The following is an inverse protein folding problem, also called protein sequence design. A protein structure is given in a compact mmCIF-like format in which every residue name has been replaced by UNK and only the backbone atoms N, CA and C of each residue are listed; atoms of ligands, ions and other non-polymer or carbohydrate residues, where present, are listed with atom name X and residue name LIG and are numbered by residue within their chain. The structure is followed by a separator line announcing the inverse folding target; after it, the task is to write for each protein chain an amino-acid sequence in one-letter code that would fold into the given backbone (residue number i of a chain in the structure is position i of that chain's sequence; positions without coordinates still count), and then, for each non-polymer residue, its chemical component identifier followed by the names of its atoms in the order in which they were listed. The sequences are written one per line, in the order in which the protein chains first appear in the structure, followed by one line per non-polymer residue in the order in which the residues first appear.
data_IF_381488201998
#
_entry.id   IF_381488201998
#
_cell.length_a   1.000
_cell.length_b   1.000
_cell.length_c   1.000
_cell.angle_alpha   90.00
_cell.angle_beta   90.00
_cell.angle_gamma   90.00
#
_symmetry.space_group_name_H-M   'P 1'
#
loop_
_entity.id
_entity.type
_entity.pdbx_description
1 polymer ?
#
# COMPACT_ATOMS: atom_id res chain seq x y z
N UNK A 1 -10.09 5.90 14.99
CA UNK A 1 -9.28 5.02 15.08
C UNK A 1 -8.56 4.77 13.49
N UNK A 2 -7.07 4.32 14.01
CA UNK A 2 -6.03 4.94 12.89
C UNK A 2 -5.95 3.15 11.87
N UNK A 3 -5.17 4.14 10.84
CA UNK A 3 -5.01 2.15 9.79
C UNK A 3 -3.60 1.67 10.33
N UNK A 4 -2.53 2.24 10.73
CA UNK A 4 -1.53 1.95 11.32
C UNK A 4 -1.52 1.96 12.95
N UNK A 5 -1.13 1.48 13.94
CA UNK A 5 -0.67 1.90 15.70
C UNK A 5 0.37 2.82 15.07
N UNK A 6 0.25 3.57 16.56
CA UNK A 6 1.67 4.70 16.52
C UNK A 6 3.18 4.13 16.18
N UNK A 7 3.09 2.93 16.55
CA UNK A 7 4.72 2.06 16.51
C UNK A 7 4.57 1.86 14.94
N UNK A 8 3.68 1.90 14.49
CA UNK A 8 3.57 1.54 12.74
C UNK A 8 3.93 2.67 11.85
N UNK A 9 3.47 3.86 12.59
CA UNK A 9 2.88 5.15 11.56
C UNK A 9 4.87 5.42 11.96
N UNK A 10 5.37 5.47 13.48
CA UNK A 10 6.89 5.65 13.08
C UNK A 10 7.47 5.02 12.39
N UNK A 11 7.44 4.03 12.04
CA UNK A 11 8.00 3.23 11.04
C UNK A 11 8.02 3.64 9.98
N UNK A 12 6.84 3.39 9.41
CA UNK A 12 6.84 4.26 7.93
C UNK A 12 7.52 5.59 7.88
N UNK A 13 7.35 6.27 9.07
CA UNK A 13 7.53 8.02 8.86
C UNK A 13 9.35 8.16 8.50
N UNK A 14 9.68 7.08 9.73
CA UNK A 14 11.17 7.13 9.73
C UNK A 14 11.91 6.38 8.62
N UNK A 15 11.18 5.47 7.80
CA UNK A 15 11.42 5.11 6.69
C UNK A 15 11.74 6.03 5.14
N UNK A 16 10.39 6.79 5.41
CA UNK A 16 9.93 7.88 4.02
C UNK A 16 10.86 9.40 4.57
N UNK A 17 11.62 9.64 5.97
CA UNK A 17 12.10 10.66 6.38
C UNK A 17 13.51 11.21 4.58
N UNK A 18 13.05 12.38 4.14
CA UNK A 18 13.95 13.01 3.81
C UNK A 18 14.14 12.14 2.09
N UNK A 19 13.37 11.16 2.26
CA UNK A 19 13.58 10.63 0.71
C UNK A 19 12.66 11.20 -0.26
N UNK A 20 13.08 10.54 -1.72
CA UNK A 20 12.36 10.84 -3.18
C UNK A 20 12.17 9.74 -3.61
N UNK A 21 11.03 10.31 -4.51
CA UNK A 21 10.60 8.71 -5.39
C UNK A 21 9.77 8.04 -4.80
N UNK A 22 8.99 6.72 -5.82
CA UNK A 22 8.08 5.75 -5.46
C UNK A 22 8.22 4.78 -4.07
N UNK A 23 7.41 4.69 -3.30
CA UNK A 23 7.46 3.87 -2.38
C UNK A 23 6.31 3.11 -2.10
N UNK A 24 6.19 1.81 -1.76
CA UNK A 24 4.96 0.61 -1.65
C UNK A 24 4.82 0.26 -0.17
N UNK A 25 3.68 0.47 0.65
CA UNK A 25 3.73 0.49 1.80
C UNK A 25 2.48 -0.87 1.62
N UNK A 26 3.19 -2.26 2.05
CA UNK A 26 2.20 -3.09 2.15
C UNK A 26 1.32 -3.37 3.28
N UNK A 27 0.10 -3.87 3.51
CA UNK A 27 -0.75 -4.04 4.85
C UNK A 27 -1.89 -4.81 4.47
N UNK A 28 -2.21 -5.31 6.02
CA UNK A 28 -3.82 -6.27 6.28
C UNK A 28 -4.62 -4.64 6.36
N UNK A 29 -5.77 -5.21 5.99
CA UNK A 29 -6.60 -3.82 6.09
C UNK A 29 -8.29 -4.82 6.56
N UNK A 30 -9.04 -4.65 7.82
CA UNK A 30 -10.13 -5.08 8.23
C UNK A 30 -11.45 -4.30 7.18
N UNK A 31 -11.12 -3.20 6.87
CA UNK A 31 -12.03 -1.90 6.43
C UNK A 31 -12.56 -2.06 4.84
N UNK A 32 -13.97 -2.17 4.33
CA UNK A 32 -14.10 -1.51 3.26
C UNK A 32 -13.64 -0.50 2.55
N UNK A 33 -13.71 -0.85 0.97
CA UNK A 33 -12.36 0.63 0.37
C UNK A 33 -12.56 1.88 1.17
N UNK A 34 -14.31 2.37 1.21
CA UNK A 34 -14.45 3.76 1.42
C UNK A 34 -14.12 3.89 2.93
N UNK A 35 -13.85 2.91 3.71
CA UNK A 35 -13.44 3.04 5.19
C UNK A 35 -11.78 3.27 4.93
N UNK A 36 -11.18 2.56 4.35
CA UNK A 36 -9.73 2.41 4.05
C UNK A 36 -9.31 3.78 3.10
N UNK A 37 -9.97 4.17 2.24
CA UNK A 37 -9.67 5.44 1.76
C UNK A 37 -9.57 6.43 2.84
N UNK A 38 -10.77 6.84 3.52
CA UNK A 38 -10.36 8.29 4.75
C UNK A 38 -9.58 7.37 5.54
N UNK A 39 -8.97 6.64 5.97
CA UNK A 39 -8.13 6.26 6.75
C UNK A 39 -6.56 6.58 6.43
N UNK A 40 -6.37 5.84 5.27
CA UNK A 40 -5.27 6.03 4.09
C UNK A 40 -4.88 7.62 4.34
N UNK A 41 -5.66 8.11 4.03
CA UNK A 41 -5.69 10.04 3.88
C UNK A 41 -5.41 10.55 5.28
N UNK A 42 -6.20 10.23 6.13
CA UNK A 42 -5.76 10.77 7.44
C UNK A 42 -4.29 10.45 8.07
N UNK A 43 -4.22 8.90 7.50
CA UNK A 43 -2.76 8.68 7.97
C UNK A 43 -1.39 9.74 7.33
N UNK A 44 -1.72 9.88 5.51
CA UNK A 44 -0.91 10.21 4.73
C UNK A 44 -0.91 11.96 5.25
N UNK A 45 -1.81 12.40 6.28
CA UNK A 45 -2.27 14.09 5.96
C UNK A 45 -1.30 13.82 7.62
N UNK A 46 -0.61 12.89 7.94
CA UNK A 46 -0.29 13.12 9.21
C UNK A 46 1.21 13.20 8.65
N UNK A 47 1.74 12.31 7.76
CA UNK A 47 2.72 12.40 7.33
C UNK A 47 3.96 12.86 5.95
N UNK A 48 3.00 13.24 5.15
CA UNK A 48 3.38 13.47 3.84
C UNK A 48 2.72 14.33 3.26
N UNK A 49 0.99 14.76 3.49
CA UNK A 49 0.40 16.07 3.07
C UNK A 49 -0.18 15.74 1.67
N UNK A 50 -0.76 14.66 1.37
CA UNK A 50 -1.38 13.67 0.25
C UNK A 50 -1.68 15.28 -1.25
N UNK A 51 -1.52 15.33 -1.81
CA UNK A 51 -2.27 16.16 -2.80
C UNK A 51 -3.37 15.45 -3.93
N UNK A 52 -2.77 14.39 -4.18
CA UNK A 52 -3.73 13.49 -5.18
C UNK A 52 -3.74 12.05 -4.71
N UNK A 53 -5.34 11.87 -4.53
CA UNK A 53 -4.72 9.98 -3.97
C UNK A 53 -6.36 9.53 -5.35
N UNK A 54 -5.56 8.52 -6.30
CA UNK A 54 -6.14 7.61 -6.52
C UNK A 54 -6.27 6.14 -5.81
N UNK A 55 -7.62 5.21 -6.44
CA UNK A 55 -7.73 4.16 -5.50
C UNK A 55 -8.22 2.85 -6.37
N UNK A 56 -7.49 1.39 -6.45
CA UNK A 56 -7.76 0.37 -7.64
C UNK A 56 -8.38 -0.38 -6.45
N UNK A 57 -9.58 -1.61 -7.14
CA UNK A 57 -9.41 -2.61 -6.55
C UNK A 57 -9.41 -3.99 -7.48
N UNK A 58 -9.47 -4.60 -7.03
CA UNK A 58 -9.56 -6.24 -7.79
C UNK A 58 -10.81 -6.49 -7.74
N UNK A 59 -12.11 -6.70 -9.04
CA UNK A 59 -13.39 -6.92 -8.97
C UNK A 59 -13.86 -8.03 -7.71
N UNK A 60 -12.98 -8.88 -6.62
CA UNK A 60 -13.86 -9.32 -5.87
C UNK A 60 -13.82 -8.28 -4.50
N UNK A 61 -12.64 -7.02 -4.73
CA UNK A 61 -12.71 -6.42 -3.06
C UNK A 61 -12.14 -6.78 -2.56
N UNK A 62 -11.13 -7.59 -2.11
CA UNK A 62 -10.10 -8.07 -1.50
C UNK A 62 -8.83 -7.80 -1.07
N UNK A 63 -8.00 -6.51 -2.05
CA UNK A 63 -7.55 -5.89 -2.46
C UNK A 63 -7.36 -4.80 -3.47
N UNK A 64 -6.21 -3.91 -3.15
CA UNK A 64 -6.42 -3.14 -3.84
C UNK A 64 -5.18 -2.15 -3.68
N UNK A 65 -4.80 -1.26 -4.42
CA UNK A 65 -3.87 -0.18 -4.60
C UNK A 65 -4.55 1.12 -4.20
N UNK A 66 -4.19 1.92 -3.16
CA UNK A 66 -3.81 3.27 -3.55
C UNK A 66 -2.51 3.84 -3.72
N UNK A 67 -2.72 4.99 -4.40
CA UNK A 67 -2.08 5.57 -4.26
C UNK A 67 -2.44 7.41 -4.51
N UNK A 68 -1.34 7.87 -3.77
CA UNK A 68 -1.22 8.80 -3.99
C UNK A 68 0.25 9.82 -3.72
N UNK A 69 0.00 11.04 -4.25
CA UNK A 69 1.33 12.04 -4.75
C UNK A 69 1.45 12.83 -3.68
N UNK A 70 2.60 13.27 -2.82
CA UNK A 70 2.46 14.34 -2.31
C UNK A 70 3.22 15.50 -2.62
N UNK A 71 2.94 16.86 -1.54
CA UNK A 71 3.79 17.93 -2.40
C UNK A 71 5.31 18.22 -2.84
N UNK A 72 5.89 17.35 -1.98
CA UNK A 72 7.16 16.68 -2.20
C UNK A 72 7.83 16.22 -3.16
N UNK A 73 6.87 15.57 -4.20
CA UNK A 73 7.08 14.62 -5.20
C UNK A 73 7.76 12.96 -4.93
N UNK A 74 7.03 12.50 -3.50
CA UNK A 74 6.77 11.64 -3.10
C UNK A 74 6.10 10.66 -3.80
N UNK A 75 5.72 9.68 -4.13
CA UNK A 75 4.13 8.86 -4.89
C UNK A 75 4.43 7.74 -3.98
N UNK A 76 3.36 7.70 -2.72
CA UNK A 76 2.97 6.08 -2.22
C UNK A 76 2.08 6.14 -2.59
N UNK A 77 2.62 4.62 -2.23
CA UNK A 77 1.48 3.39 -3.06
C UNK A 77 1.34 2.82 -1.58
N UNK A 78 -0.15 2.03 -1.35
CA UNK A 78 -0.92 1.64 -0.21
C UNK A 78 -1.63 0.43 -0.85
N UNK A 79 -0.95 -0.62 -1.20
CA UNK A 79 -1.22 -2.09 -1.00
C UNK A 79 -1.97 -2.76 -0.38
N UNK A 80 -3.10 -2.71 -0.56
CA UNK A 80 -3.89 -3.67 0.74
C UNK A 80 -4.63 -4.78 0.78
N UNK A 81 -4.47 -5.78 1.35
CA UNK A 81 -5.44 -6.80 1.36
C UNK A 81 -6.82 -6.83 2.66
N UNK A 82 -7.71 -7.33 2.24
CA UNK A 82 -8.98 -7.67 3.26
C UNK A 82 -8.64 -9.17 4.19
N UNK A 83 -8.19 -8.29 5.40
CA UNK A 83 -8.41 -9.18 6.47
C UNK A 83 -9.15 -8.79 7.72
N UNK A 84 -8.88 -9.62 8.94
CA UNK A 84 -9.67 -9.24 10.13
C UNK A 84 -8.87 -8.60 11.03
N UNK A 85 -7.58 -8.35 10.75
CA UNK A 85 -6.53 -7.10 11.56
C UNK A 85 -5.78 -6.15 10.57
N UNK A 86 -5.77 -5.07 11.06
CA UNK A 86 -4.46 -3.98 10.64
C UNK A 86 -3.60 -4.62 10.88
N UNK A 87 -2.51 -4.24 9.59
CA UNK A 87 -1.30 -4.44 9.94
C UNK A 87 -0.31 -4.41 8.92
N UNK A 88 0.98 -3.67 9.08
CA UNK A 88 2.10 -3.37 8.06
C UNK A 88 2.52 -4.47 7.62
N UNK A 89 2.79 -4.70 6.65
CA UNK A 89 3.41 -6.29 6.02
C UNK A 89 4.84 -5.83 5.95
N UNK A 90 5.12 -4.48 5.15
CA UNK A 90 6.67 -4.00 4.47
C UNK A 90 6.60 -2.67 3.96
N UNK A 91 7.43 -2.18 4.04
CA UNK A 91 7.56 -0.81 2.83
C UNK A 91 8.91 -1.20 2.37
N UNK A 92 8.86 -0.67 1.49
CA UNK A 92 9.88 -1.07 0.15
C UNK A 92 10.07 0.32 -1.00
N UNK A 93 10.76 0.27 -1.53
CA UNK A 93 11.42 1.63 -2.66
C UNK A 93 10.66 0.88 -4.16
N UNK A 94 9.82 1.25 -4.62
CA UNK A 94 9.65 0.63 -6.01
C UNK A 94 10.40 1.64 -7.77
N UNK A 95 10.46 0.81 -8.34
CA UNK A 95 10.25 1.43 -9.90
C UNK A 95 8.89 1.89 -10.32
N UNK A 96 9.11 2.92 -11.12
CA UNK A 96 8.04 3.07 -12.42
C UNK A 96 7.34 2.17 -13.10
N UNK A 97 8.23 0.73 -13.57
CA UNK A 97 7.96 -0.21 -14.48
C UNK A 97 7.13 -1.19 -13.56
N UNK A 98 7.49 -1.34 -12.43
CA UNK A 98 7.09 -2.06 -11.23
C UNK A 98 4.92 -1.42 -10.98
N UNK A 99 5.57 -0.66 -10.90
CA UNK A 99 3.99 0.09 -10.46
C UNK A 99 3.16 0.31 -11.94
N UNK A 100 3.04 0.33 -13.01
CA UNK A 100 2.84 0.09 -14.02
C UNK A 100 2.14 -1.44 -14.14
N UNK A 101 3.15 -2.21 -13.95
CA UNK A 101 2.97 -3.90 -13.91
C UNK A 101 1.73 -3.87 -12.83
N UNK A 102 1.71 -3.51 -12.23
CA UNK A 102 0.66 -3.11 -10.59
C UNK A 102 -0.41 -3.26 -11.05
N UNK A 103 -0.74 -1.73 -11.40
CA UNK A 103 -1.50 -0.90 -12.23
C UNK A 103 -2.55 -1.88 -13.34
N UNK A 104 -1.91 -2.47 -14.07
CA UNK A 104 -1.99 -3.28 -15.38
C UNK A 104 -2.41 -4.45 -14.72
N UNK A 105 -2.08 -4.95 -13.63
CA UNK A 105 -3.22 -6.28 -12.93
C UNK A 105 -4.29 -6.14 -12.10
N UNK A 106 -4.53 -4.92 -12.00
CA UNK A 106 -5.44 -4.57 -11.32
C UNK A 106 -6.50 -4.05 -12.59
N UNK A 107 -6.37 -2.91 -13.54
CA UNK A 107 -7.16 -3.08 -14.72
C UNK A 107 -7.43 -4.21 -15.18
N UNK A 108 -6.15 -5.40 -15.58
CA UNK A 108 -7.42 -6.81 -16.42
C UNK A 108 -8.10 -7.54 -15.37
N UNK A 109 -7.98 -7.61 -14.19
CA UNK A 109 -9.14 -8.07 -13.52
C UNK A 109 -8.35 -8.81 -13.12
N UNK A 110 -7.45 -9.46 -13.31
CA UNK A 110 -6.56 -10.51 -13.47
C UNK A 110 -5.05 -9.96 -12.31
N UNK A 111 -6.39 -10.26 -10.44
CA UNK A 111 -5.43 -10.10 -9.52
C UNK A 111 -5.19 -11.33 -9.15
N UNK A 112 -4.02 -12.14 -9.94
CA UNK A 112 -3.46 -13.31 -9.23
C UNK A 112 -1.65 -13.53 -10.14
N UNK A 113 -1.28 -12.21 -10.62
CA UNK A 113 0.14 -12.15 -11.41
C UNK A 113 1.35 -12.37 -10.51
N UNK A 114 2.69 -12.73 -10.11
CA UNK A 114 3.52 -12.85 -9.52
C UNK A 114 3.76 -11.72 -9.28
N UNK A 115 4.02 -10.76 -9.95
CA UNK A 115 4.09 -8.87 -9.41
C UNK A 115 3.33 -8.55 -8.18
N UNK A 116 2.25 -9.05 -8.08
CA UNK A 116 1.85 -8.71 -6.72
C UNK A 116 1.78 -9.81 -5.85
N UNK A 117 2.81 -10.83 -5.69
CA UNK A 117 3.45 -12.16 -5.13
C UNK A 117 4.73 -11.54 -4.86
N UNK A 118 5.16 -10.60 -5.47
CA UNK A 118 6.98 -9.89 -5.16
C UNK A 118 6.97 -9.46 -4.20
N UNK A 119 5.79 -9.06 -3.23
CA UNK A 119 5.32 -8.86 -1.93
C UNK A 119 4.71 -9.74 -0.93
N UNK A 120 5.12 -11.42 -1.28
CA UNK A 120 5.10 -12.37 -0.71
C UNK A 120 6.93 -12.21 -0.31
N UNK A 121 6.99 -11.33 -0.85
CA UNK A 121 8.97 -11.79 -0.33
C UNK A 121 8.89 -11.14 1.08
N UNK A 122 8.13 -11.20 1.62
CA UNK A 122 8.32 -10.63 3.24
C UNK A 122 8.64 -12.11 3.47
N UNK A 123 7.94 -13.26 3.02
CA UNK A 123 8.12 -14.93 3.60
C UNK A 123 9.40 -14.85 3.09
N UNK A 124 10.07 -14.72 3.31
CA UNK A 124 11.28 -16.30 3.81
C UNK A 124 10.73 -16.69 4.87
N UNK A 125 10.07 -17.72 4.75
CA UNK A 125 9.54 -18.08 6.48
C UNK A 125 8.02 -19.14 5.93
N UNK A 126 8.23 -19.98 5.26
CA UNK A 126 7.04 -20.99 5.41
C UNK A 126 6.63 -21.64 4.22
N UNK A 127 7.45 -22.65 3.51
CA UNK A 127 6.91 -23.58 2.61
C UNK A 127 6.06 -24.48 3.49
N UNK A 128 4.68 -24.46 2.77
CA UNK A 128 3.58 -25.23 2.95
C UNK A 128 4.28 -26.53 2.28
N UNK A 129 4.48 -27.22 2.95
CA UNK A 129 4.53 -28.85 3.32
C UNK A 129 3.32 -29.25 3.92
#
# INVERSE_FOLDING_TARGET
MKLFSDYETKIINDFLKEKTGSFLIAFRNKHGPTKLKELWTEFLAEIAHPVKCLSWWSSGGNVGLLECETENGLSLYGQWVLDDDNRLLNIMEINEEDIVNIRDGFDAGAVISSEMRAIRIGESGGEKE
#
